data_IF_276668957601
#
_entry.id   IF_276668957601
#
_cell.length_a   1.000
_cell.length_b   1.000
_cell.length_c   1.000
_cell.angle_alpha   90.00
_cell.angle_beta   90.00
_cell.angle_gamma   90.00
#
_symmetry.space_group_name_H-M   'P 1'
#
loop_
_entity.id
_entity.type
_entity.pdbx_description
1 polymer ?
#
# COMPACT_ATOMS: atom_id res chain seq x y z
N UNK A 1 -16.78 -9.22 -15.97
CA UNK A 1 -17.21 -8.76 -14.69
C UNK A 1 -17.37 -9.88 -13.60
N UNK A 2 -18.52 -10.78 -13.83
CA UNK A 2 -18.59 -11.53 -12.91
C UNK A 2 -17.82 -12.69 -12.41
N UNK A 3 -16.85 -12.97 -13.04
CA UNK A 3 -15.37 -14.10 -12.61
C UNK A 3 -14.61 -13.25 -12.04
N UNK A 4 -14.53 -12.00 -11.73
CA UNK A 4 -13.01 -11.36 -11.28
C UNK A 4 -13.60 -11.17 -9.76
N UNK A 5 -14.90 -10.55 -10.01
CA UNK A 5 -15.93 -10.27 -8.73
C UNK A 5 -16.14 -11.93 -7.91
N UNK A 6 -16.36 -12.95 -8.14
CA UNK A 6 -16.34 -14.47 -8.11
C UNK A 6 -14.85 -14.37 -7.36
N UNK A 7 -13.57 -14.43 -8.01
CA UNK A 7 -12.31 -14.65 -7.44
C UNK A 7 -11.88 -13.46 -6.43
N UNK A 8 -11.84 -12.17 -6.61
CA UNK A 8 -11.99 -11.06 -5.58
C UNK A 8 -12.82 -11.44 -4.08
N UNK A 9 -14.22 -12.13 -4.08
CA UNK A 9 -15.23 -12.69 -3.07
C UNK A 9 -14.68 -13.70 -2.41
N UNK A 10 -13.79 -14.46 -3.17
CA UNK A 10 -13.54 -16.23 -2.53
C UNK A 10 -12.22 -16.16 -2.14
N UNK A 11 -11.63 -15.49 -3.27
CA UNK A 11 -9.66 -16.17 -2.58
C UNK A 11 -9.02 -14.37 -2.31
N UNK A 12 -9.56 -13.57 -3.08
CA UNK A 12 -9.00 -12.16 -2.58
C UNK A 12 -9.26 -11.55 -1.10
N UNK A 13 -10.77 -10.78 -0.96
CA UNK A 13 -10.94 -11.01 0.31
C UNK A 13 -10.99 -11.08 1.57
N UNK A 14 -10.76 -13.00 1.78
CA UNK A 14 -10.80 -13.15 3.02
C UNK A 14 -8.88 -13.22 3.25
N UNK A 15 -8.19 -12.52 2.44
CA UNK A 15 -7.00 -12.63 2.74
C UNK A 15 -5.93 -10.98 3.38
N UNK A 16 -7.55 -9.79 2.62
CA UNK A 16 -7.03 -8.43 2.95
C UNK A 16 -6.99 -8.35 4.15
N UNK A 17 -6.00 -7.39 4.61
CA UNK A 17 -6.50 -7.10 6.50
C UNK A 17 -6.26 -5.52 6.10
N UNK A 18 -7.37 -4.44 6.10
CA UNK A 18 -7.19 -3.17 6.48
C UNK A 18 -6.95 -2.75 7.86
N UNK A 19 -6.18 -2.08 7.79
CA UNK A 19 -5.22 -1.36 9.07
C UNK A 19 -5.70 0.26 9.13
N UNK A 20 -6.14 0.59 10.33
CA UNK A 20 -6.75 2.02 10.49
C UNK A 20 -5.38 2.67 10.58
N UNK A 21 -5.07 4.00 10.17
CA UNK A 21 -4.01 4.66 10.26
C UNK A 21 -4.56 5.94 11.04
N UNK A 22 -3.72 6.19 12.40
CA UNK A 22 -4.31 6.76 13.25
C UNK A 22 -3.63 8.14 12.95
N UNK A 23 -4.29 9.33 13.29
CA UNK A 23 -3.19 10.63 13.15
C UNK A 23 -2.63 11.24 14.42
N UNK A 24 -1.22 11.29 14.36
CA UNK A 24 -0.13 11.90 15.45
C UNK A 24 0.68 10.69 15.89
N UNK A 25 -0.16 9.01 15.04
CA UNK A 25 0.76 8.15 15.68
C UNK A 25 1.66 7.81 14.30
N UNK A 26 3.16 7.31 14.73
CA UNK A 26 3.67 6.54 13.51
C UNK A 26 3.72 5.66 12.55
N UNK A 27 2.82 5.61 11.64
CA UNK A 27 1.84 4.77 10.89
C UNK A 27 3.34 4.19 9.63
N UNK A 28 4.86 4.41 9.90
CA UNK A 28 6.05 4.13 8.89
C UNK A 28 6.31 2.14 9.15
N UNK A 29 6.00 2.01 10.94
CA UNK A 29 6.38 0.57 10.63
C UNK A 29 5.26 0.09 10.64
N UNK A 30 3.88 0.13 10.36
CA UNK A 30 2.58 -0.61 9.95
C UNK A 30 2.80 -1.26 8.46
N UNK A 31 3.76 -0.11 7.79
CA UNK A 31 2.90 -0.14 6.08
C UNK A 31 4.31 -1.31 5.90
N UNK A 32 4.03 -2.35 5.33
CA UNK A 32 4.57 -3.54 4.73
C UNK A 32 5.71 -2.77 4.04
N UNK A 33 7.28 -3.05 3.93
CA UNK A 33 8.14 -2.42 3.11
C UNK A 33 8.38 -3.45 1.79
N UNK A 34 8.43 -2.64 0.48
CA UNK A 34 8.75 -3.21 -0.39
C UNK A 34 7.21 -4.19 -1.22
N UNK A 35 5.88 -3.90 -0.24
CA UNK A 35 4.85 -4.43 -0.58
C UNK A 35 4.02 -3.29 -1.52
N UNK A 36 3.12 -3.88 -2.64
CA UNK A 36 1.69 -3.02 -2.80
C UNK A 36 1.23 -2.53 -1.78
N UNK A 37 0.68 -0.99 -1.44
CA UNK A 37 -0.60 -1.08 -0.29
C UNK A 37 -1.18 -0.23 -0.95
N UNK A 38 -2.78 -0.48 -0.64
CA UNK A 38 -3.95 1.17 -1.33
C UNK A 38 -3.95 1.88 0.73
N UNK A 39 -3.72 2.90 0.05
CA UNK A 39 -4.42 3.81 1.40
C UNK A 39 -5.69 4.03 0.71
N UNK A 40 -6.71 4.34 1.37
CA UNK A 40 -8.37 4.41 1.75
C UNK A 40 -8.57 5.59 2.19
N UNK A 41 -9.21 7.06 1.98
CA UNK A 41 -10.26 7.46 2.82
C UNK A 41 -11.54 6.73 2.79
N UNK A 42 -11.93 6.39 4.13
CA UNK A 42 -13.43 5.86 4.11
C UNK A 42 -13.77 6.70 5.26
N UNK A 43 -15.14 7.03 5.08
CA UNK A 43 -16.25 7.71 5.97
C UNK A 43 -17.68 7.45 5.62
N UNK A 44 -18.33 7.86 6.85
CA UNK A 44 -19.75 7.94 6.37
C UNK A 44 -20.56 8.42 5.66
N UNK A 45 -21.34 7.51 4.66
CA UNK A 45 -22.36 7.72 3.78
C UNK A 45 -23.50 8.93 4.05
N UNK A 46 -23.79 9.65 5.33
CA UNK A 46 -24.54 10.31 5.70
C UNK A 46 -24.18 11.50 5.90
N UNK A 47 -22.80 11.85 6.63
CA UNK A 47 -22.08 13.49 6.33
C UNK A 47 -20.57 13.57 5.78
N UNK A 48 -20.39 13.64 4.63
CA UNK A 48 -19.67 14.33 3.59
C UNK A 48 -18.70 15.29 4.01
N UNK A 49 -19.40 15.91 4.98
CA UNK A 49 -18.83 17.54 5.40
C UNK A 49 -18.37 17.17 7.03
N UNK A 50 -18.63 16.25 7.67
CA UNK A 50 -18.04 15.78 8.96
C UNK A 50 -16.98 14.94 9.40
N UNK A 51 -16.07 14.99 9.80
CA UNK A 51 -14.81 14.57 10.64
C UNK A 51 -15.27 13.46 11.16
N UNK A 52 -15.42 12.31 10.49
CA UNK A 52 -15.54 10.89 10.47
C UNK A 52 -14.76 10.15 9.50
N UNK A 53 -14.15 11.31 8.48
CA UNK A 53 -12.93 10.59 7.89
C UNK A 53 -11.68 10.06 8.36
N UNK A 54 -11.42 8.95 7.99
CA UNK A 54 -10.64 8.30 8.31
C UNK A 54 -9.95 7.45 7.37
N UNK A 55 -8.24 7.01 7.79
CA UNK A 55 -7.08 6.38 6.89
C UNK A 55 -7.05 5.24 7.12
N UNK A 56 -7.43 4.20 5.85
CA UNK A 56 -7.31 2.98 5.67
C UNK A 56 -6.10 2.50 5.11
N UNK A 57 -5.22 1.84 5.91
CA UNK A 57 -3.87 1.08 4.75
C UNK A 57 -4.53 -0.29 4.35
N UNK A 58 -4.47 -0.58 3.25
CA UNK A 58 -4.71 -2.53 2.86
C UNK A 58 -3.71 -2.94 1.95
N UNK A 59 -2.55 -3.56 3.18
CA UNK A 59 -1.52 -4.57 2.16
C UNK A 59 -1.94 -5.27 1.36
N UNK A 60 -1.70 -6.01 0.32
CA UNK A 60 -1.46 -6.63 -1.18
C UNK A 60 -0.61 -7.11 -0.40
N UNK A 61 -1.36 -8.97 -0.23
CA UNK A 61 0.01 -9.96 0.19
C UNK A 61 0.29 -10.35 -0.88
N UNK A 62 1.66 -10.91 -0.53
CA UNK A 62 3.04 -11.27 -1.24
C UNK A 62 2.25 -12.62 -1.66
N UNK A 63 1.28 -13.37 -1.00
CA UNK A 63 1.25 -14.69 -1.25
C UNK A 63 0.27 -14.90 -2.35
N UNK A 64 -0.58 -13.98 -2.51
CA UNK A 64 -1.64 -13.46 -3.61
C UNK A 64 -0.76 -13.62 -5.29
N UNK A 65 -1.22 -14.12 -6.14
CA UNK A 65 -0.66 -14.24 -7.38
C UNK A 65 -1.02 -12.80 -7.79
N UNK A 66 -0.14 -12.19 -8.38
CA UNK A 66 -0.35 -10.54 -8.62
C UNK A 66 -1.13 -11.14 -9.96
N UNK A 67 -1.12 -11.56 -11.01
CA UNK A 67 -1.30 -11.63 -12.44
C UNK A 67 -2.59 -12.89 -12.24
N UNK A 68 -4.02 -12.30 -12.13
CA UNK A 68 -5.12 -12.92 -12.33
C UNK A 68 -5.52 -13.20 -13.58
N UNK A 69 -5.72 -14.44 -14.14
CA UNK A 69 -6.13 -15.21 -15.62
C UNK A 69 -7.64 -14.97 -15.26
N UNK A 70 -7.67 -14.23 -16.94
CA UNK A 70 -8.86 -14.24 -17.49
C UNK A 70 -9.71 -15.43 -17.78
N UNK A 71 -10.99 -15.35 -17.95
CA UNK A 71 -11.36 -16.40 -19.21
C UNK A 71 -11.90 -16.29 -20.18
N UNK A 72 -10.71 -17.03 -21.21
CA UNK A 72 -10.33 -16.24 -22.08
C UNK A 72 -10.50 -17.84 -23.32
N UNK A 73 -11.12 -17.65 -24.94
CA UNK A 73 -11.29 -18.70 -25.50
C UNK A 73 -10.30 -18.97 -26.24
N UNK A 74 -9.16 -17.97 -26.28
CA UNK A 74 -7.78 -18.12 -27.07
C UNK A 74 -6.69 -17.18 -26.63
N UNK A 75 -5.61 -17.96 -26.37
CA UNK A 75 -4.85 -16.88 -25.81
C UNK A 75 -5.07 -16.49 -24.28
N UNK A 76 -3.86 -15.83 -23.77
CA UNK A 76 -3.88 -15.66 -22.19
C UNK A 76 -4.23 -14.08 -21.93
N UNK A 77 -5.21 -13.60 -20.97
CA UNK A 77 -5.50 -12.92 -20.70
C UNK A 77 -5.26 -12.69 -18.86
N UNK A 78 -5.01 -11.19 -18.57
CA UNK A 78 -4.75 -11.09 -17.20
C UNK A 78 -5.14 -10.02 -16.99
N UNK A 79 -5.70 -9.59 -15.43
CA UNK A 79 -5.66 -7.86 -15.07
C UNK A 79 -4.52 -8.80 -13.94
N UNK A 80 -4.38 -7.57 -13.01
CA UNK A 80 -3.34 -7.14 -12.03
C UNK A 80 -4.12 -7.31 -10.84
N UNK A 81 -3.37 -7.84 -9.67
CA UNK A 81 -4.07 -7.87 -8.21
C UNK A 81 -4.15 -6.49 -7.98
N UNK A 82 -3.77 -5.50 -7.82
CA UNK A 82 -3.99 -4.44 -7.73
C UNK A 82 -4.84 -3.49 -8.32
N UNK A 83 -5.56 -3.60 -9.29
CA UNK A 83 -6.70 -3.42 -10.36
C UNK A 83 -7.67 -4.18 -9.57
N UNK A 84 -7.59 -5.29 -9.32
CA UNK A 84 -8.98 -6.09 -8.97
C UNK A 84 -9.40 -5.51 -7.64
N UNK A 85 -8.40 -5.39 -6.41
CA UNK A 85 -8.45 -4.55 -5.47
C UNK A 85 -8.97 -3.35 -5.57
N UNK A 86 -9.00 -2.00 -6.20
CA UNK A 86 -8.73 -1.15 -6.02
C UNK A 86 -10.46 -1.05 -6.71
N UNK A 87 -10.80 -1.83 -7.51
CA UNK A 87 -12.47 -1.94 -8.13
C UNK A 87 -13.42 -2.34 -7.20
N UNK A 88 -12.69 -3.08 -6.13
CA UNK A 88 -13.44 -3.84 -5.43
C UNK A 88 -13.53 -3.65 -4.07
N UNK A 89 -12.78 -2.35 -3.99
CA UNK A 89 -12.34 -1.68 -2.82
C UNK A 89 -13.67 -1.31 -2.00
N UNK A 90 -14.55 -0.97 -2.50
CA UNK A 90 -15.25 -0.72 -1.80
C UNK A 90 -16.75 -1.69 -0.82
N UNK A 91 -16.23 -3.26 -0.97
CA UNK A 91 -16.38 -4.40 -0.38
C UNK A 91 -15.76 -4.40 0.57
N UNK A 92 -15.01 -3.96 1.08
CA UNK A 92 -14.33 -4.23 2.15
C UNK A 92 -14.96 -3.64 3.53
N UNK A 93 -15.36 -2.39 2.86
CA UNK A 93 -16.56 -1.35 3.83
C UNK A 93 -17.95 -1.42 3.26
N UNK A 94 -18.55 -2.13 4.13
CA UNK A 94 -20.04 -2.63 3.54
C UNK A 94 -20.39 -1.49 4.29
N UNK A 95 -20.43 -0.73 5.34
CA UNK A 95 -21.12 0.16 6.27
C UNK A 95 -20.60 1.83 5.85
N UNK A 96 -20.12 1.71 5.03
CA UNK A 96 -19.27 3.34 4.77
C UNK A 96 -18.44 3.17 3.23
N UNK A 97 -18.60 4.84 3.08
CA UNK A 97 -17.91 5.17 1.48
C UNK A 97 -16.72 5.09 1.58
N UNK A 98 -16.26 4.97 0.02
CA UNK A 98 -14.75 4.89 -0.06
C UNK A 98 -14.37 5.70 -0.81
N UNK A 99 -13.75 7.41 -0.15
CA UNK A 99 -13.77 8.58 -0.83
C UNK A 99 -12.84 8.83 -2.05
N UNK A 100 -11.65 8.03 -1.23
CA UNK A 100 -10.66 8.21 -2.18
C UNK A 100 -9.35 6.74 -1.75
N UNK A 101 -8.51 6.52 -2.96
CA UNK A 101 -7.98 5.41 -2.92
C UNK A 101 -6.84 5.44 -3.50
N UNK A 102 -5.95 5.01 -3.11
CA UNK A 102 -4.28 5.05 -4.26
C UNK A 102 -3.38 3.82 -4.13
N UNK A 103 -2.98 3.68 -4.94
CA UNK A 103 -2.19 2.39 -5.05
C UNK A 103 -0.58 3.04 -4.16
N UNK A 104 0.06 2.81 -3.95
CA UNK A 104 1.70 2.98 -3.41
C UNK A 104 2.69 2.22 -2.67
N UNK A 105 3.70 2.28 -2.99
CA UNK A 105 4.87 1.06 -2.43
C UNK A 105 5.82 2.18 -1.99
N UNK A 106 6.71 1.78 -0.47
CA UNK A 106 7.08 2.23 0.54
C UNK A 106 8.81 1.52 0.68
N UNK A 107 10.01 1.66 0.37
CA UNK A 107 10.97 1.65 0.59
C UNK A 107 11.50 2.74 2.14
N UNK A 108 12.23 1.51 3.02
CA UNK A 108 12.63 2.13 4.20
C UNK A 108 14.17 1.92 3.88
N UNK A 109 14.66 3.32 4.88
CA UNK A 109 16.42 2.41 5.26
C UNK A 109 16.77 1.33 5.93
N UNK A 110 15.59 0.81 6.63
CA UNK A 110 16.29 -0.61 6.99
C UNK A 110 15.97 -1.74 5.74
N UNK A 111 15.61 -1.32 5.05
CA UNK A 111 14.96 -2.39 3.92
C UNK A 111 16.36 -2.79 2.94
N UNK A 112 17.73 -1.60 3.09
CA UNK A 112 18.55 -1.11 1.81
C UNK A 112 19.27 -2.34 2.39
N UNK A 113 20.19 -3.27 1.92
CA UNK A 113 21.17 -3.86 2.47
C UNK A 113 22.37 -2.52 2.40
N UNK A 114 23.06 -3.01 3.98
CA UNK A 114 24.08 -2.57 4.06
C UNK A 114 25.17 -3.44 3.41
N UNK A 115 25.85 -2.81 2.69
CA UNK A 115 27.47 -3.64 2.48
C UNK A 115 28.39 -3.58 3.76
N UNK A 116 28.33 -4.54 4.00
CA UNK A 116 29.52 -5.47 5.62
C UNK A 116 30.97 -4.97 5.40
N UNK A 117 31.11 -2.98 5.69
CA UNK A 117 32.31 -2.94 6.14
C UNK A 117 31.95 -2.11 7.60
N UNK A 118 31.76 -2.80 8.57
CA UNK A 118 31.88 -1.97 9.86
C UNK A 118 32.65 -2.63 11.49
N UNK A 119 33.72 -2.45 11.55
CA UNK A 119 34.02 -2.97 13.45
C UNK A 119 33.75 -1.55 13.73
N UNK A 120 32.36 -2.19 14.26
CA UNK A 120 32.22 -1.84 16.13
C UNK A 120 30.73 -2.54 16.25
N UNK A 121 30.44 -3.50 16.06
CA UNK A 121 28.99 -4.65 15.88
C UNK A 121 28.28 -4.30 17.24
N UNK A 122 28.76 -4.30 18.21
CA UNK A 122 28.01 -3.95 19.78
C UNK A 122 26.95 -2.77 19.54
N UNK A 123 28.04 -1.47 19.81
CA UNK A 123 26.96 -0.13 19.83
C UNK A 123 26.24 0.03 18.96
N UNK A 124 26.67 -0.29 17.42
CA UNK A 124 25.91 -0.15 16.29
C UNK A 124 24.62 -0.84 16.39
N UNK A 125 24.50 -2.15 16.73
CA UNK A 125 23.68 -2.97 16.79
C UNK A 125 22.21 -2.45 17.89
N UNK A 126 22.38 -1.30 18.82
CA UNK A 126 21.74 -0.77 19.78
C UNK A 126 20.62 0.55 18.90
N UNK A 127 21.51 0.98 17.77
CA UNK A 127 21.33 2.17 17.36
C UNK A 127 20.37 1.78 15.98
N UNK A 128 21.08 0.37 15.40
CA UNK A 128 20.32 -0.08 14.78
C UNK A 128 19.07 -0.73 14.84
N UNK A 129 18.81 -1.24 15.78
CA UNK A 129 17.71 -2.02 16.26
C UNK A 129 16.65 -0.73 16.73
N UNK A 130 16.85 0.25 17.18
CA UNK A 130 16.01 1.65 17.71
C UNK A 130 15.50 1.88 16.28
N UNK A 131 16.38 2.81 15.08
CA UNK A 131 16.39 3.23 14.02
C UNK A 131 15.56 1.80 13.18
N UNK A 132 15.51 0.45 13.05
CA UNK A 132 14.92 -0.44 12.43
C UNK A 132 13.30 -0.10 12.76
N UNK A 133 12.88 -0.02 13.84
CA UNK A 133 11.94 0.30 14.38
C UNK A 133 11.03 2.22 13.91
N UNK A 134 12.32 2.62 13.18
CA UNK A 134 11.79 4.10 12.99
C UNK A 134 12.18 4.05 11.04
N UNK A 135 12.44 2.82 10.52
CA UNK A 135 13.22 3.11 9.22
C UNK A 135 12.62 4.72 8.64
N UNK A 136 13.30 5.63 8.41
CA UNK A 136 12.90 7.03 7.22
C UNK A 136 12.30 6.25 6.16
N UNK A 137 11.51 6.56 5.76
CA UNK A 137 10.86 6.80 4.07
C UNK A 137 12.24 7.20 3.11
N UNK A 138 12.70 6.62 2.65
CA UNK A 138 13.60 6.90 1.35
C UNK A 138 13.22 7.13 -0.39
N UNK A 139 12.32 5.91 -0.25
CA UNK A 139 10.97 6.49 -1.25
C UNK A 139 10.11 5.58 -1.13
N UNK A 140 9.00 6.63 -1.74
CA UNK A 140 7.28 6.95 -2.02
C UNK A 140 7.05 6.25 -3.39
N UNK A 141 6.81 5.79 -3.92
CA UNK A 141 6.56 5.04 -5.44
C UNK A 141 4.62 4.80 -5.47
N UNK A 142 4.40 5.94 -6.03
CA UNK A 142 2.89 5.83 -6.25
C UNK A 142 2.25 6.21 -7.57
N UNK A 143 1.10 5.61 -8.10
CA UNK A 143 0.61 5.10 -9.13
C UNK A 143 0.40 6.96 -9.26
N UNK A 144 0.32 7.12 -10.76
CA UNK A 144 0.34 8.34 -11.29
C UNK A 144 -1.37 9.12 -10.82
N UNK A 145 -2.34 7.68 -10.45
CA UNK A 145 -3.82 8.57 -10.43
C UNK A 145 -4.10 8.36 -8.75
N UNK A 146 -3.06 8.82 -7.94
CA UNK A 146 -3.43 9.10 -6.37
C UNK A 146 -3.30 10.48 -6.49
N UNK A 147 -4.84 10.75 -5.37
CA UNK A 147 -5.51 11.32 -5.41
C UNK A 147 -4.26 12.52 -4.39
N UNK A 148 -4.15 13.71 -4.82
CA UNK A 148 -3.21 14.76 -4.14
C UNK A 148 -3.85 14.83 -2.93
N UNK A 149 -4.51 15.04 -2.04
CA UNK A 149 -4.40 15.39 -0.75
C UNK A 149 -4.70 14.20 -0.05
N UNK A 150 -4.99 12.70 -0.27
CA UNK A 150 -4.53 11.39 -0.35
C UNK A 150 -3.11 11.32 0.05
N UNK A 151 -2.30 12.12 -0.92
CA UNK A 151 -0.99 11.69 -0.84
C UNK A 151 -0.20 12.59 -0.31
N UNK A 152 -0.63 14.03 0.46
CA UNK A 152 -0.51 14.77 1.21
C UNK A 152 -0.79 14.71 2.85
N UNK A 153 -1.56 13.49 2.76
CA UNK A 153 -1.89 12.85 4.37
C UNK A 153 -0.85 11.77 4.37
N UNK A 154 -0.66 10.89 3.50
CA UNK A 154 0.38 9.77 3.04
C UNK A 154 1.50 10.10 3.52
N UNK A 155 2.19 11.36 3.09
CA UNK A 155 3.06 12.00 3.27
C UNK A 155 3.97 12.42 4.68
N UNK A 156 2.41 12.89 5.53
CA UNK A 156 3.15 13.51 6.55
C UNK A 156 2.82 11.98 7.66
N UNK A 157 1.91 11.25 7.35
CA UNK A 157 2.18 10.13 8.21
C UNK A 157 3.32 9.15 8.17
N UNK A 158 3.95 8.92 7.08
CA UNK A 158 4.98 8.58 6.60
C UNK A 158 6.38 9.05 6.84
N UNK A 159 6.55 10.26 7.46
CA UNK A 159 7.70 11.89 7.49
C UNK A 159 8.37 11.48 6.21
N UNK A 160 7.79 11.58 4.63
CA UNK A 160 8.13 11.29 3.52
C UNK A 160 8.83 12.96 3.25
N UNK A 161 9.62 13.36 2.86
CA UNK A 161 10.14 14.25 2.07
C UNK A 161 9.76 14.43 0.31
N UNK A 162 9.34 15.67 0.22
CA UNK A 162 8.75 15.73 -1.60
C UNK A 162 9.84 15.40 -2.43
N UNK A 163 11.16 14.94 -2.11
CA UNK A 163 12.45 14.49 -2.98
C UNK A 163 12.23 12.97 -3.03
N UNK A 164 11.29 12.55 -2.08
CA UNK A 164 11.52 10.83 -2.07
C UNK A 164 9.68 9.55 -2.59
N UNK A 165 9.08 11.45 -3.41
CA UNK A 165 8.34 10.96 -4.17
C UNK A 165 8.50 10.60 -5.32
N UNK A 166 8.14 9.00 -5.92
CA UNK A 166 7.86 9.14 -7.64
C UNK A 166 6.59 8.93 -7.98
N UNK A 167 6.45 9.21 -8.82
CA UNK A 167 5.07 9.17 -9.81
C UNK A 167 5.10 8.35 -10.60
N UNK A 168 4.12 7.30 -10.75
CA UNK A 168 4.68 6.14 -12.30
C UNK A 168 3.24 5.82 -12.56
N UNK A 169 3.57 6.09 -14.18
CA UNK A 169 2.23 5.73 -14.89
C UNK A 169 2.51 4.42 -15.57
N UNK A 170 3.38 3.60 -15.13
CA UNK A 170 3.30 2.20 -15.36
C UNK A 170 2.83 1.69 -13.99
N UNK A 171 2.95 -0.03 -13.64
CA UNK A 171 2.44 -1.04 -12.69
C UNK A 171 3.78 -0.56 -11.88
N UNK A 172 3.68 -0.44 -10.43
CA UNK A 172 4.29 -0.54 -9.66
C UNK A 172 5.25 -1.48 -9.43
N UNK A 173 6.59 -1.98 -8.48
CA UNK A 173 6.88 -2.54 -8.03
C UNK A 173 7.84 -3.44 -9.38
N UNK A 174 7.97 -3.10 -10.62
CA UNK A 174 8.27 -3.90 -12.07
C UNK A 174 9.07 -5.10 -11.58
N UNK A 175 9.30 -5.39 -10.40
CA UNK A 175 10.58 -6.98 -10.03
C UNK A 175 9.74 -8.05 -10.31
N UNK A 176 8.00 -8.12 -9.95
CA UNK A 176 7.74 -9.32 -9.79
C UNK A 176 7.45 -9.44 -11.03
N UNK A 177 7.24 -9.03 -12.21
CA UNK A 177 7.63 -9.21 -13.71
C UNK A 177 8.45 -9.78 -14.36
N UNK A 178 9.53 -10.29 -13.50
CA UNK A 178 10.32 -10.75 -13.88
C UNK A 178 10.97 -12.19 -13.61
#
# INVERSE_FOLDING_TARGET
LDHIAAVFEESILPLLTPVELREGEPAIGMVPALSLCLLCEIGSSDDPLNSGVRRVLVPLPSTLNRFIQLPNASGYRFVLLEEVVMNFVGSLFPDELVHSAGLFRLTRNSDVALEEDAYDFARQMVDVLAERKRGACVRLEVDSRFPGELLDGLRIILGARSTHIYSSRVPLGLGSFM
#
